data_IF_991307325319
#
_entry.id   IF_991307325319
#
_cell.length_a   1.000
_cell.length_b   1.000
_cell.length_c   1.000
_cell.angle_alpha   90.00
_cell.angle_beta   90.00
_cell.angle_gamma   90.00
#
_symmetry.space_group_name_H-M   'P 1'
#
loop_
_entity.id
_entity.type
_entity.pdbx_description
1 polymer ?
#
# COMPACT_ATOMS: atom_id res chain seq x y z
N UNK A 1 32.13 10.60 15.28
CA UNK A 1 30.88 9.46 15.41
C UNK A 1 29.95 10.19 14.37
N UNK A 2 30.19 9.68 12.76
CA UNK A 2 28.53 9.84 12.34
C UNK A 2 27.30 10.21 13.00
N UNK A 3 26.30 10.73 13.37
CA UNK A 3 25.00 10.76 13.66
C UNK A 3 24.53 10.20 12.56
N UNK A 4 24.09 9.28 12.29
CA UNK A 4 23.36 8.49 11.71
C UNK A 4 22.29 8.20 11.33
N UNK A 5 21.64 9.77 11.60
CA UNK A 5 20.09 10.29 11.24
C UNK A 5 19.08 9.17 10.67
N UNK A 6 19.26 8.44 9.74
CA UNK A 6 19.32 7.82 8.54
C UNK A 6 18.87 6.67 9.16
N UNK A 7 18.70 6.30 10.68
CA UNK A 7 18.41 5.42 11.08
C UNK A 7 17.01 5.53 11.53
N UNK A 8 16.43 6.70 12.29
CA UNK A 8 15.06 6.62 12.81
C UNK A 8 13.78 6.31 11.90
N UNK A 9 13.41 5.18 12.35
CA UNK A 9 11.64 4.93 11.76
C UNK A 9 11.17 6.21 10.85
N UNK A 10 10.98 7.13 11.71
CA UNK A 10 9.86 8.12 11.91
C UNK A 10 10.07 8.63 10.36
N UNK A 11 11.49 8.68 9.76
CA UNK A 11 11.64 9.46 8.66
C UNK A 11 11.02 8.52 6.98
N UNK A 12 10.62 7.37 7.27
CA UNK A 12 10.13 6.67 6.20
C UNK A 12 9.17 6.46 6.23
N UNK A 13 7.99 6.57 5.16
CA UNK A 13 6.66 5.94 5.13
C UNK A 13 6.61 4.49 4.17
N UNK A 14 5.60 3.15 5.09
CA UNK A 14 5.89 2.26 4.60
C UNK A 14 5.52 2.19 3.05
N UNK A 15 6.12 1.17 2.43
CA UNK A 15 6.03 1.56 1.18
C UNK A 15 4.83 0.69 0.54
N UNK A 16 4.64 -0.61 1.05
CA UNK A 16 3.06 -0.64 0.91
C UNK A 16 1.67 -0.21 1.00
N UNK A 17 2.18 0.46 2.08
CA UNK A 17 0.83 1.43 2.56
C UNK A 17 0.69 2.77 1.68
N UNK A 18 1.86 2.98 1.28
CA UNK A 18 2.25 4.46 0.37
C UNK A 18 1.41 3.95 -0.28
N UNK A 19 1.76 2.56 -1.35
CA UNK A 19 0.82 1.94 -2.45
C UNK A 19 -0.43 1.92 -2.35
N UNK A 20 -1.04 1.78 -1.08
CA UNK A 20 -2.74 1.76 -1.19
C UNK A 20 -2.92 3.42 -1.27
N UNK A 21 -2.43 4.05 -0.42
CA UNK A 21 -2.18 5.59 -0.71
C UNK A 21 -2.68 5.90 -1.95
N UNK A 22 -1.53 5.44 -3.00
CA UNK A 22 -1.94 5.83 -4.73
C UNK A 22 -2.84 5.52 -4.85
N UNK A 23 -3.17 4.27 -4.61
CA UNK A 23 -4.37 3.60 -5.34
C UNK A 23 -6.05 3.78 -4.73
N UNK A 24 -6.25 4.73 -3.56
CA UNK A 24 -6.85 5.88 -3.02
C UNK A 24 -7.04 7.00 -4.26
N UNK A 25 -5.82 7.46 -4.25
CA UNK A 25 -5.88 8.57 -5.48
C UNK A 25 -6.37 8.29 -6.71
N UNK A 26 -5.76 6.76 -7.23
CA UNK A 26 -6.40 6.70 -8.78
C UNK A 26 -8.32 6.47 -8.27
N UNK A 27 -8.60 6.00 -7.39
CA UNK A 27 -9.98 5.60 -7.26
C UNK A 27 -10.49 7.08 -6.51
N UNK A 28 -10.59 8.25 -6.39
CA UNK A 28 -10.83 9.01 -6.22
C UNK A 28 -11.00 10.00 -7.60
N UNK A 29 -10.07 9.71 -8.56
CA UNK A 29 -10.66 10.22 -10.11
C UNK A 29 -11.85 9.50 -10.82
N UNK A 30 -12.16 8.51 -10.41
CA UNK A 30 -13.44 7.64 -10.92
C UNK A 30 -14.98 8.41 -9.95
N UNK A 31 -14.52 8.88 -9.23
CA UNK A 31 -15.18 9.50 -8.52
C UNK A 31 -15.68 11.28 -8.34
N UNK A 32 -14.58 11.53 -9.19
CA UNK A 32 -14.79 13.11 -9.78
C UNK A 32 -15.28 13.60 -11.28
N UNK A 33 -17.05 14.15 -10.50
CA UNK A 33 -17.83 14.41 -11.63
C UNK A 33 -17.03 15.62 -12.72
N UNK A 34 -16.07 15.90 -12.49
CA UNK A 34 -15.15 17.05 -13.40
C UNK A 34 -14.66 15.66 -14.40
N UNK A 35 -14.56 15.05 -14.04
CA UNK A 35 -14.12 13.57 -15.18
C UNK A 35 -14.83 13.63 -15.99
N UNK A 36 -14.86 12.97 -17.17
CA UNK A 36 -16.02 12.63 -18.01
C UNK A 36 -16.33 11.21 -17.96
N UNK A 37 -17.67 10.79 -18.31
CA UNK A 37 -18.26 9.31 -17.46
C UNK A 37 -17.42 7.95 -18.21
N UNK A 38 -17.04 7.96 -19.10
CA UNK A 38 -16.03 6.68 -19.90
C UNK A 38 -14.53 7.07 -18.74
N UNK A 39 -14.05 8.28 -18.70
CA UNK A 39 -12.91 8.15 -18.21
C UNK A 39 -12.82 7.93 -16.40
N UNK A 40 -13.89 8.36 -16.07
CA UNK A 40 -14.60 7.60 -14.68
C UNK A 40 -14.14 6.10 -14.23
N UNK A 41 -14.93 5.69 -15.57
CA UNK A 41 -14.82 3.97 -15.72
C UNK A 41 -13.80 3.36 -15.71
N UNK A 42 -12.96 3.82 -16.19
CA UNK A 42 -11.61 3.64 -16.98
C UNK A 42 -10.62 3.64 -15.10
N UNK A 43 -10.81 4.83 -14.61
CA UNK A 43 -10.11 5.24 -13.57
C UNK A 43 -10.13 4.31 -12.55
N UNK A 44 -12.12 3.40 -12.36
CA UNK A 44 -12.31 2.60 -11.72
C UNK A 44 -11.72 1.02 -12.01
N UNK A 45 -11.69 0.49 -13.43
CA UNK A 45 -10.89 -0.66 -13.94
C UNK A 45 -9.30 -0.59 -13.37
N UNK A 46 -8.80 0.69 -13.69
CA UNK A 46 -7.45 0.91 -13.01
C UNK A 46 -7.09 0.36 -11.82
N UNK A 47 -8.12 1.08 -10.48
CA UNK A 47 -7.91 1.11 -9.49
C UNK A 47 -7.94 -0.59 -8.90
N UNK A 48 -9.01 -1.54 -10.09
CA UNK A 48 -9.37 -2.49 -9.15
C UNK A 48 -8.34 -3.48 -9.82
N UNK A 49 -6.99 -3.22 -11.07
CA UNK A 49 -5.64 -3.77 -11.73
C UNK A 49 -4.88 -3.90 -11.20
N UNK A 50 -4.63 -2.21 -10.09
CA UNK A 50 -3.81 -2.15 -9.74
C UNK A 50 -4.08 -2.85 -8.17
N UNK A 51 -5.11 -3.12 -7.82
CA UNK A 51 -5.31 -3.71 -6.26
C UNK A 51 -5.20 -5.17 -6.76
N UNK A 52 -5.37 -6.11 -7.54
CA UNK A 52 -5.08 -7.04 -7.95
C UNK A 52 -3.62 -7.32 -7.83
N UNK A 53 -2.55 -6.78 -8.94
CA UNK A 53 -1.34 -6.59 -8.54
C UNK A 53 -0.72 -6.06 -7.31
N UNK A 54 -1.37 -5.63 -6.98
CA UNK A 54 -0.71 -5.70 -5.15
C UNK A 54 -0.67 -6.81 -4.62
N UNK A 55 -2.04 -7.34 -4.41
CA UNK A 55 -2.06 -8.78 -3.76
C UNK A 55 -1.41 -9.56 -4.25
N UNK A 56 -1.17 -9.45 -5.91
CA UNK A 56 -0.11 -10.88 -6.24
C UNK A 56 1.07 -10.94 -6.22
N UNK A 57 1.52 -9.77 -6.56
CA UNK A 57 3.24 -9.39 -6.41
C UNK A 57 3.74 -8.45 -4.93
N UNK A 58 2.95 -7.87 -4.19
CA UNK A 58 3.43 -7.14 -3.35
C UNK A 58 3.40 -7.71 -1.74
N UNK A 59 2.08 -8.40 -1.54
CA UNK A 59 1.08 -8.45 -0.54
C UNK A 59 2.46 -10.22 -0.24
N UNK A 60 2.69 -11.02 -1.29
CA UNK A 60 3.15 -12.12 -1.92
C UNK A 60 4.35 -12.13 -1.16
N UNK A 61 5.19 -11.04 -1.45
CA UNK A 61 6.85 -10.99 -1.34
C UNK A 61 6.62 -10.87 0.79
N UNK A 62 5.52 -9.69 1.19
CA UNK A 62 5.61 -9.71 2.69
C UNK A 62 5.26 -11.07 3.41
N UNK A 63 4.21 -11.55 2.56
CA UNK A 63 3.56 -13.12 3.19
C UNK A 63 5.16 -14.07 3.43
N UNK A 64 6.02 -13.75 2.37
CA UNK A 64 7.00 -14.90 1.90
C UNK A 64 8.31 -14.10 3.16
N UNK A 65 8.80 -12.86 3.34
CA UNK A 65 9.47 -12.64 4.73
C UNK A 65 8.50 -12.92 5.88
N UNK A 66 7.31 -12.99 5.59
CA UNK A 66 7.20 -12.68 7.52
C UNK A 66 6.95 -14.38 7.43
N UNK A 67 7.51 -15.03 6.73
CA UNK A 67 7.32 -16.91 6.54
C UNK A 67 9.04 -17.31 6.87
N UNK A 68 10.10 -16.22 6.50
CA UNK A 68 11.31 -16.70 6.10
C UNK A 68 11.93 -16.07 7.56
N UNK A 69 11.49 -15.03 8.25
CA UNK A 69 11.77 -13.74 9.47
C UNK A 69 10.95 -13.29 9.63
N UNK A 70 9.86 -13.63 11.06
CA UNK A 70 9.03 -13.44 11.80
C UNK A 70 9.69 -11.49 12.55
N UNK A 71 11.11 -11.71 12.96
CA UNK A 71 11.78 -10.55 13.51
C UNK A 71 12.01 -9.74 12.37
N UNK A 72 11.92 -9.88 10.61
CA UNK A 72 12.68 -8.81 10.29
C UNK A 72 11.73 -7.53 10.10
N UNK A 73 12.64 -6.23 10.02
CA UNK A 73 11.62 -5.02 10.73
C UNK A 73 12.17 -3.83 9.05
N UNK A 74 10.85 -3.56 8.77
CA UNK A 74 11.47 -2.47 7.07
C UNK A 74 12.01 -1.23 7.79
N UNK A 75 12.40 -0.52 7.07
CA UNK A 75 12.70 0.80 7.62
C UNK A 75 11.97 1.81 7.88
N UNK A 76 10.43 1.48 8.18
CA UNK A 76 9.60 2.36 8.89
C UNK A 76 9.21 1.98 10.16
N UNK A 77 9.86 0.78 10.46
CA UNK A 77 9.83 -0.11 12.33
C UNK A 77 8.35 -1.01 12.08
N UNK A 78 8.47 -1.36 11.26
CA UNK A 78 6.98 -2.60 11.21
C UNK A 78 8.07 -4.09 11.01
N UNK A 79 7.59 -5.04 11.39
CA UNK A 79 7.51 -6.21 10.96
C UNK A 79 6.63 -6.53 10.02
N UNK A 80 6.86 -7.83 9.27
CA UNK A 80 6.35 -7.98 8.20
C UNK A 80 4.95 -8.35 9.02
N UNK A 81 5.15 -9.00 9.76
CA UNK A 81 3.02 -9.38 10.57
C UNK A 81 1.91 -8.12 11.02
N UNK A 82 2.76 -7.40 11.57
CA UNK A 82 2.47 -5.56 11.61
C UNK A 82 2.18 -4.99 9.81
N UNK A 83 2.55 -5.23 9.30
CA UNK A 83 2.56 -4.98 8.19
C UNK A 83 1.38 -5.46 7.49
N UNK A 84 1.43 -6.71 7.28
CA UNK A 84 0.23 -7.76 6.64
C UNK A 84 -0.90 -6.95 7.68
N UNK A 85 -1.08 -6.94 8.80
CA UNK A 85 -2.40 -6.68 9.17
C UNK A 85 -3.05 -4.56 8.90
N UNK A 86 -1.73 -4.01 8.50
CA UNK A 86 -2.33 -2.98 8.63
C UNK A 86 -2.85 -2.65 6.74
N UNK A 87 -2.15 -3.80 6.28
CA UNK A 87 -2.39 -3.25 4.33
C UNK A 87 -4.38 -4.19 4.76
N UNK A 88 -3.97 -5.14 5.48
CA UNK A 88 -5.67 -5.86 5.13
C UNK A 88 -6.36 -4.78 5.97
N UNK A 89 -6.28 -4.10 7.03
CA UNK A 89 -7.04 -2.76 6.88
C UNK A 89 -7.82 -1.71 6.17
N UNK A 90 -6.50 -1.33 5.29
CA UNK A 90 -6.60 -0.38 4.62
C UNK A 90 -7.12 -0.86 2.97
N UNK A 91 -6.67 -1.68 2.44
CA UNK A 91 -7.50 -2.59 1.85
C UNK A 91 -8.88 -2.88 1.77
N UNK A 92 -9.25 -3.35 2.89
CA UNK A 92 -11.04 -2.91 3.54
C UNK A 92 -11.23 -1.79 3.58
N UNK A 93 -10.58 -0.94 4.10
CA UNK A 93 -11.36 0.61 3.97
C UNK A 93 -11.45 0.98 2.45
N UNK A 94 -10.65 0.93 1.87
CA UNK A 94 -10.72 0.93 0.11
C UNK A 94 -11.51 0.38 -0.61
N UNK A 95 -12.03 -0.68 -0.37
CA UNK A 95 -13.11 -1.82 -1.01
C UNK A 95 -14.54 -1.03 -0.56
N UNK A 96 -14.56 -0.90 0.87
CA UNK A 96 -15.90 -0.33 1.77
C UNK A 96 -16.11 0.94 0.78
N UNK A 97 -15.03 2.13 0.61
CA UNK A 97 -15.69 3.18 -0.02
C UNK A 97 -16.96 2.95 -1.28
#
# INVERSE_FOLDING_TARGET
MENNELTNPEYYINRELSLLEFNVRVLAQARNETTPLLERLNYLCISCSNLDEFFEVRVASVLQMANMDRGAISSDGLTSHEQLEKIGQKAHELVDE
#
